data_IF_586289350985
#
_entry.id   IF_586289350985
#
_cell.length_a   1.000
_cell.length_b   1.000
_cell.length_c   1.000
_cell.angle_alpha   90.00
_cell.angle_beta   90.00
_cell.angle_gamma   90.00
#
_symmetry.space_group_name_H-M   'P 1'
#
loop_
_entity.id
_entity.type
_entity.pdbx_description
1 polymer ?
#
# COMPACT_ATOMS: atom_id res chain seq x y z
N UNK A 1 7.83 16.36 19.46
CA UNK A 1 6.13 15.55 19.45
C UNK A 1 5.80 15.47 18.19
N UNK A 2 5.50 14.32 17.55
CA UNK A 2 5.62 13.69 16.44
C UNK A 2 4.38 14.08 15.93
N UNK A 3 4.38 14.67 14.74
CA UNK A 3 2.81 14.41 13.96
C UNK A 3 1.77 13.33 14.23
N UNK A 4 1.84 12.06 14.21
CA UNK A 4 1.15 11.12 15.06
C UNK A 4 0.52 11.04 15.77
N UNK A 5 1.52 11.89 17.15
CA UNK A 5 1.28 11.86 18.72
C UNK A 5 0.09 12.69 18.44
N UNK A 6 0.26 13.96 17.37
CA UNK A 6 -0.52 15.17 17.32
C UNK A 6 -2.32 14.80 16.87
N UNK A 7 -2.12 13.62 15.59
CA UNK A 7 -4.05 12.88 15.10
C UNK A 7 -4.41 12.48 16.90
N UNK A 8 -3.63 11.26 17.24
CA UNK A 8 -4.15 10.62 18.60
C UNK A 8 -5.14 11.41 19.59
N UNK A 9 -3.73 13.02 19.87
CA UNK A 9 -4.76 13.63 20.84
C UNK A 9 -5.89 14.53 20.04
N UNK A 10 -5.82 14.80 18.94
CA UNK A 10 -7.50 15.61 18.59
C UNK A 10 -8.29 14.89 18.89
N UNK A 11 -8.08 12.99 18.05
CA UNK A 11 -9.15 12.70 18.37
C UNK A 11 -9.76 12.47 19.67
N UNK A 12 -8.81 12.23 21.07
CA UNK A 12 -8.95 11.90 22.07
C UNK A 12 -9.74 13.21 22.84
N UNK A 13 -9.67 13.90 22.62
CA UNK A 13 -10.57 15.47 22.60
C UNK A 13 -11.72 15.17 21.87
N UNK A 14 -12.11 14.77 20.46
CA UNK A 14 -12.96 14.88 19.64
C UNK A 14 -13.43 13.41 19.44
N UNK A 15 -13.59 12.41 20.47
CA UNK A 15 -14.06 11.05 20.88
C UNK A 15 -15.24 10.88 20.17
N UNK A 16 -16.40 12.25 19.82
CA UNK A 16 -17.83 12.02 19.15
C UNK A 16 -17.93 11.77 17.99
N UNK A 17 -16.80 11.98 16.90
CA UNK A 17 -16.73 11.61 15.81
C UNK A 17 -16.90 10.40 15.22
N UNK A 18 -16.54 9.28 16.47
CA UNK A 18 -16.36 8.04 16.15
C UNK A 18 -18.01 7.84 16.78
N UNK A 19 -18.25 8.34 16.79
CA UNK A 19 -20.27 7.81 17.27
C UNK A 19 -21.31 8.44 16.06
N UNK A 20 -20.55 8.69 14.85
CA UNK A 20 -21.48 8.95 13.64
C UNK A 20 -21.05 7.63 12.90
N UNK A 21 -22.21 7.08 12.56
CA UNK A 21 -21.45 5.89 12.19
C UNK A 21 -22.83 5.40 11.07
N UNK A 22 -22.47 3.97 10.47
CA UNK A 22 -23.08 3.40 9.58
C UNK A 22 -23.07 2.16 9.65
N UNK A 23 -23.80 1.40 10.29
CA UNK A 23 -23.97 -0.06 10.32
C UNK A 23 -22.64 -0.71 11.25
N UNK A 24 -22.13 0.71 12.14
CA UNK A 24 -21.35 -0.34 12.76
C UNK A 24 -19.81 0.57 12.22
N UNK A 25 -19.64 1.21 10.97
CA UNK A 25 -18.45 2.02 10.33
C UNK A 25 -18.19 2.84 10.62
N UNK A 26 -17.57 3.48 11.39
CA UNK A 26 -17.70 5.07 11.67
C UNK A 26 -17.37 6.02 10.44
N UNK A 27 -17.90 6.77 9.99
CA UNK A 27 -17.84 7.65 8.93
C UNK A 27 -16.23 8.44 8.98
N UNK A 28 -16.09 8.92 10.10
CA UNK A 28 -14.81 9.88 10.26
C UNK A 28 -13.77 8.82 10.10
N UNK A 29 -13.90 7.25 10.17
CA UNK A 29 -12.35 6.81 9.81
C UNK A 29 -11.60 7.33 8.28
N UNK A 30 -12.83 7.51 7.75
CA UNK A 30 -12.90 8.35 6.15
C UNK A 30 -11.74 8.82 5.67
N UNK A 31 -11.69 10.07 7.26
CA UNK A 31 -11.15 11.49 7.31
C UNK A 31 -9.26 11.15 7.71
N UNK A 32 -9.78 10.29 8.26
CA UNK A 32 -7.97 9.92 9.53
C UNK A 32 -7.01 10.58 8.41
N UNK A 33 -6.70 9.75 7.47
CA UNK A 33 -5.16 10.60 6.37
C UNK A 33 -5.50 11.58 6.64
N UNK A 34 -6.34 12.82 5.80
CA UNK A 34 -6.82 13.85 5.67
C UNK A 34 -6.39 14.71 6.99
N UNK A 35 -6.87 14.80 7.92
CA UNK A 35 -6.97 15.27 9.46
C UNK A 35 -5.51 15.13 9.50
N UNK A 36 -4.67 13.57 9.27
CA UNK A 36 -3.29 13.96 9.89
C UNK A 36 -2.35 14.43 8.73
N UNK A 37 -2.60 14.68 7.53
CA UNK A 37 -1.72 15.42 6.31
C UNK A 37 -2.47 16.88 7.06
N UNK A 38 -3.57 18.18 7.49
CA UNK A 38 -3.64 18.70 7.90
C UNK A 38 -2.89 18.91 9.16
N UNK A 39 -2.91 18.10 9.86
CA UNK A 39 -1.88 18.21 11.46
C UNK A 39 -0.34 18.31 10.73
N UNK A 40 -0.08 17.62 9.62
CA UNK A 40 1.57 17.93 9.60
C UNK A 40 1.71 19.34 8.93
N UNK A 41 0.92 19.83 8.46
CA UNK A 41 1.25 21.36 7.45
C UNK A 41 1.52 20.98 5.92
N UNK A 42 1.21 19.64 5.94
CA UNK A 42 1.96 19.16 4.67
C UNK A 42 1.10 19.78 2.95
N UNK A 43 -0.93 20.29 3.74
CA UNK A 43 -1.47 20.51 3.03
C UNK A 43 -1.03 21.72 1.73
N UNK A 44 -0.65 22.66 2.35
CA UNK A 44 0.05 23.63 1.40
C UNK A 44 0.51 23.63 0.29
N UNK A 45 0.90 22.11 0.09
CA UNK A 45 2.04 22.48 -1.34
C UNK A 45 0.89 20.94 -2.51
N UNK A 46 -0.07 20.16 -1.40
CA UNK A 46 -1.11 19.22 -2.33
C UNK A 46 -2.13 19.59 -1.96
N UNK A 47 -2.29 21.01 -2.56
CA UNK A 47 -3.95 20.64 -3.69
C UNK A 47 -3.66 20.07 -5.05
N UNK A 48 -3.03 18.62 -5.06
CA UNK A 48 -3.18 17.52 -5.50
C UNK A 48 -4.35 17.20 -6.34
N UNK A 49 -4.87 17.66 -7.30
CA UNK A 49 -5.37 17.01 -8.48
C UNK A 49 -6.23 16.07 -8.33
N UNK A 50 -6.85 15.78 -6.75
CA UNK A 50 -8.08 14.94 -6.27
C UNK A 50 -9.59 14.98 -6.45
N UNK A 51 -10.15 16.53 -6.89
CA UNK A 51 -11.03 16.93 -7.22
C UNK A 51 -11.33 16.90 -8.79
N UNK A 52 -10.40 16.59 -9.76
CA UNK A 52 -11.29 16.13 -10.85
C UNK A 52 -10.71 14.45 -11.50
N UNK A 53 -10.53 14.16 -11.03
CA UNK A 53 -10.15 12.11 -11.23
C UNK A 53 -11.45 11.57 -11.18
N UNK A 54 -12.56 12.17 -11.71
CA UNK A 54 -14.06 10.98 -12.05
C UNK A 54 -13.47 9.74 -12.58
N UNK A 55 -13.20 8.33 -11.90
CA UNK A 55 -13.05 7.57 -12.36
C UNK A 55 -13.64 7.07 -13.56
N UNK A 56 -13.00 7.00 -14.78
CA UNK A 56 -14.07 6.62 -15.66
C UNK A 56 -14.30 5.71 -16.19
N UNK A 57 -15.52 5.01 -16.06
CA UNK A 57 -16.04 3.91 -15.95
C UNK A 57 -16.47 3.21 -18.13
N UNK A 58 -15.63 2.40 -18.10
CA UNK A 58 -15.24 1.60 -19.49
C UNK A 58 -16.95 1.16 -19.69
N UNK A 59 -17.27 1.28 -20.41
CA UNK A 59 -18.91 -0.04 -21.36
C UNK A 59 -17.99 -1.85 -21.44
N UNK A 60 -17.13 -1.66 -21.77
CA UNK A 60 -16.43 -3.49 -21.59
C UNK A 60 -16.42 -3.95 -20.07
N UNK A 61 -16.07 -2.46 -19.74
CA UNK A 61 -16.08 -3.42 -17.90
C UNK A 61 -17.71 -3.36 -17.08
N UNK A 62 -18.42 -2.78 -17.55
CA UNK A 62 -19.70 -2.90 -17.11
C UNK A 62 -20.37 -3.76 -17.82
N UNK A 63 -20.13 -3.96 -19.16
CA UNK A 63 -20.33 -5.47 -19.79
C UNK A 63 -20.01 -6.55 -19.35
N UNK A 64 -19.38 -6.70 -19.29
CA UNK A 64 -18.31 -8.16 -18.01
C UNK A 64 -18.64 -8.48 -16.43
N UNK A 65 -19.14 -7.10 -15.66
CA UNK A 65 -19.31 -7.20 -14.95
C UNK A 65 -20.62 -7.84 -14.73
N UNK A 66 -21.77 -7.79 -15.76
CA UNK A 66 -23.05 -7.99 -15.89
C UNK A 66 -23.07 -9.22 -16.35
N UNK A 67 -22.03 -9.64 -17.27
CA UNK A 67 -21.86 -11.49 -17.38
C UNK A 67 -21.70 -11.63 -15.93
N UNK A 68 -20.62 -11.52 -15.42
CA UNK A 68 -20.32 -12.39 -13.79
C UNK A 68 -21.03 -12.30 -12.79
N UNK A 69 -21.95 -11.23 -13.13
CA UNK A 69 -23.01 -11.02 -11.45
C UNK A 69 -23.63 -12.39 -11.41
N UNK A 70 -23.50 -13.63 -12.22
CA UNK A 70 -24.17 -15.08 -11.89
C UNK A 70 -23.09 -15.75 -11.35
N UNK A 71 -21.79 -15.92 -11.53
CA UNK A 71 -20.83 -16.37 -11.13
C UNK A 71 -20.34 -15.83 -10.00
N UNK A 72 -21.07 -14.50 -9.12
CA UNK A 72 -21.03 -14.38 -7.84
C UNK A 72 -21.87 -14.95 -6.74
N UNK A 73 -22.70 -15.40 -7.20
CA UNK A 73 -24.13 -16.31 -6.54
C UNK A 73 -23.60 -17.88 -6.24
N UNK A 74 -22.39 -17.87 -6.65
CA UNK A 74 -21.88 -19.45 -6.51
C UNK A 74 -20.75 -19.57 -5.46
N UNK A 75 -19.90 -18.47 -5.40
CA UNK A 75 -18.72 -18.46 -4.80
C UNK A 75 -19.02 -18.28 -3.08
N UNK A 76 -18.30 -18.55 -2.91
CA UNK A 76 -18.22 -19.12 -1.06
C UNK A 76 -16.87 -17.16 -0.60
N UNK A 77 -16.49 -17.42 -1.25
CA UNK A 77 -15.19 -16.34 -1.22
C UNK A 77 -15.32 -15.10 -2.20
N UNK A 78 -15.60 -13.85 -1.32
CA UNK A 78 -15.69 -12.86 -1.81
C UNK A 78 -14.18 -11.73 -1.26
N UNK A 79 -13.29 -11.76 -2.84
CA UNK A 79 -12.41 -10.71 -2.42
C UNK A 79 -12.40 -9.06 -3.06
N UNK A 80 -12.10 -7.96 -2.17
CA UNK A 80 -12.27 -6.20 -2.92
C UNK A 80 -10.99 -5.89 -2.94
N UNK A 81 -10.51 -5.74 -3.96
CA UNK A 81 -9.45 -4.83 -4.23
C UNK A 81 -9.94 -3.92 -5.20
N UNK A 82 -8.85 -3.13 -5.74
CA UNK A 82 -8.24 -1.67 -6.74
C UNK A 82 -8.16 -2.59 -7.96
N UNK A 83 -7.91 -2.07 -8.98
CA UNK A 83 -6.91 -2.36 -10.30
C UNK A 83 -6.18 -1.26 -10.23
N UNK A 84 -5.90 -0.14 -9.24
CA UNK A 84 -4.57 0.23 -9.21
C UNK A 84 -3.24 -0.82 -8.11
N UNK A 85 -3.82 -1.97 -7.99
CA UNK A 85 -2.99 -2.90 -7.82
C UNK A 85 -2.52 -3.84 -8.25
N UNK A 86 -3.04 -3.56 -9.79
CA UNK A 86 -2.48 -4.30 -11.23
C UNK A 86 -0.93 -3.84 -11.71
N UNK A 87 0.09 -3.75 -10.47
CA UNK A 87 1.22 -2.79 -10.67
C UNK A 87 1.82 -3.79 -10.88
N UNK A 88 1.89 -4.90 -11.54
CA UNK A 88 2.76 -6.23 -11.74
C UNK A 88 2.30 -6.64 -13.37
N UNK A 89 2.80 -5.84 -13.89
CA UNK A 89 2.53 -5.95 -15.79
C UNK A 89 0.92 -6.03 -15.81
N UNK A 90 0.23 -5.66 -14.75
CA UNK A 90 -1.09 -5.72 -15.49
C UNK A 90 -1.70 -6.67 -14.47
N UNK A 91 -0.66 -7.36 -13.52
CA UNK A 91 -1.62 -8.67 -12.56
C UNK A 91 -1.52 -7.43 -11.35
N UNK A 92 -1.98 -8.51 -10.26
CA UNK A 92 -2.19 -8.11 -8.63
C UNK A 92 -2.11 -9.47 -8.21
N UNK A 93 -0.76 -9.49 -8.03
CA UNK A 93 -0.66 -10.68 -7.20
C UNK A 93 -0.59 -11.06 -5.89
N UNK A 94 -1.09 -10.24 -5.24
CA UNK A 94 -2.09 -10.29 -4.08
C UNK A 94 -3.27 -11.01 -3.93
N UNK A 95 -3.49 -10.32 -5.10
CA UNK A 95 -4.91 -11.16 -5.32
C UNK A 95 -4.85 -12.42 -5.95
N UNK A 96 -4.53 -12.79 -6.92
CA UNK A 96 -3.77 -13.58 -7.17
C UNK A 96 -3.34 -15.00 -6.04
N UNK A 97 -2.33 -14.80 -5.03
CA UNK A 97 -2.08 -15.45 -4.21
C UNK A 97 -3.43 -15.93 -2.68
N UNK A 98 -4.53 -14.99 -2.80
CA UNK A 98 -5.70 -15.17 -2.38
C UNK A 98 -6.55 -15.87 -2.99
N UNK A 99 -6.81 -15.87 -4.22
CA UNK A 99 -7.41 -16.94 -5.19
C UNK A 99 -6.58 -18.28 -5.15
N UNK A 100 -5.58 -18.24 -5.02
CA UNK A 100 -4.63 -19.72 -4.76
C UNK A 100 -5.14 -20.31 -3.16
N UNK A 101 -5.17 -19.38 -2.31
CA UNK A 101 -5.37 -20.17 -1.05
C UNK A 101 -7.07 -20.38 -1.40
N UNK A 102 -7.80 -19.72 -2.02
CA UNK A 102 -9.56 -19.73 -2.02
C UNK A 102 -9.86 -20.29 -3.70
N UNK A 103 -10.32 -21.16 -3.86
CA UNK A 103 -9.95 -21.66 -5.34
C UNK A 103 -11.24 -21.41 -6.13
N UNK A 104 -12.20 -20.91 -4.92
CA UNK A 104 -13.66 -20.42 -5.50
C UNK A 104 -13.66 -19.20 -5.56
N UNK A 105 -12.42 -18.14 -4.97
CA UNK A 105 -12.55 -16.64 -4.89
C UNK A 105 -13.42 -16.13 -5.73
N UNK A 106 -14.21 -15.35 -5.95
CA UNK A 106 -14.27 -13.92 -7.08
C UNK A 106 -13.96 -12.96 -6.84
N UNK A 107 -12.96 -12.17 -7.42
CA UNK A 107 -12.48 -10.61 -6.78
C UNK A 107 -13.22 -9.52 -7.49
N UNK A 108 -13.71 -8.66 -6.19
CA UNK A 108 -14.26 -7.08 -6.58
C UNK A 108 -13.46 -6.14 -6.89
N UNK A 109 -13.16 -6.20 -8.18
CA UNK A 109 -12.20 -5.02 -8.68
C UNK A 109 -12.85 -3.52 -8.90
N UNK A 110 -12.40 -2.50 -7.83
CA UNK A 110 -12.89 -1.01 -8.31
C UNK A 110 -12.14 -0.67 -9.38
N UNK A 111 -12.70 0.18 -10.46
CA UNK A 111 -11.57 0.78 -11.20
C UNK A 111 -10.62 1.79 -10.70
N UNK A 112 -9.73 1.64 -11.27
CA UNK A 112 -8.88 2.80 -10.94
C UNK A 112 -8.29 3.89 -11.64
N UNK A 113 -8.10 4.99 -11.24
CA UNK A 113 -8.36 6.55 -11.78
C UNK A 113 -7.16 6.82 -12.42
N UNK A 114 -6.49 5.78 -12.63
CA UNK A 114 -5.45 5.51 -14.11
C UNK A 114 -5.70 4.07 -15.21
N UNK A 115 -5.97 5.15 -16.71
CA UNK A 115 -6.23 4.19 -18.05
C UNK A 115 -5.45 2.95 -17.98
N UNK A 116 -4.15 3.12 -18.05
CA UNK A 116 -3.54 1.91 -17.58
C UNK A 116 -3.80 0.51 -16.96
N UNK A 117 -4.23 0.62 -15.72
CA UNK A 117 -4.30 -0.02 -14.66
C UNK A 117 -5.62 -0.74 -15.89
N UNK A 118 -6.85 0.33 -15.80
CA UNK A 118 -8.00 -0.39 -16.44
C UNK A 118 -7.51 -1.01 -17.25
N UNK A 119 -6.73 -0.95 -18.70
CA UNK A 119 -6.80 -1.68 -19.78
C UNK A 119 -5.94 -2.67 -19.55
N UNK A 120 -4.94 -2.95 -18.09
CA UNK A 120 -4.24 -3.93 -17.93
C UNK A 120 -5.23 -5.44 -17.55
N UNK A 121 -6.34 -4.94 -16.80
CA UNK A 121 -8.01 -5.77 -16.47
C UNK A 121 -7.77 -6.71 -17.84
N UNK A 122 -8.38 -6.60 -19.09
CA UNK A 122 -8.78 -7.35 -20.36
C UNK A 122 -7.48 -7.72 -20.69
N UNK A 123 -5.91 -8.05 -20.34
CA UNK A 123 -5.00 -8.75 -20.48
C UNK A 123 -4.52 -9.57 -19.59
N UNK A 124 -5.46 -9.85 -18.50
CA UNK A 124 -5.03 -10.65 -17.28
C UNK A 124 -5.58 -11.93 -17.67
N UNK A 125 -4.59 -12.94 -17.65
CA UNK A 125 -4.97 -14.44 -18.08
C UNK A 125 -6.22 -14.99 -17.05
N UNK A 126 -6.16 -13.99 -15.94
CA UNK A 126 -6.87 -15.01 -14.62
C UNK A 126 -8.37 -13.71 -14.79
N UNK A 127 -8.73 -13.11 -15.83
CA UNK A 127 -9.64 -12.13 -15.32
C UNK A 127 -11.37 -12.76 -15.43
N UNK A 128 -11.28 -14.08 -15.33
CA UNK A 128 -12.82 -14.38 -15.70
C UNK A 128 -12.83 -14.82 -13.93
N UNK A 129 -11.95 -14.61 -13.18
CA UNK A 129 -12.12 -14.56 -11.64
C UNK A 129 -12.01 -13.36 -10.98
N UNK A 130 -12.22 -11.96 -12.08
CA UNK A 130 -12.54 -10.84 -11.55
C UNK A 130 -13.84 -10.37 -12.21
N UNK A 131 -14.23 -9.42 -11.05
CA UNK A 131 -16.00 -8.84 -11.51
C UNK A 131 -15.62 -7.39 -11.31
N UNK A 132 -15.70 -7.01 -12.36
CA UNK A 132 -15.25 -5.33 -12.04
C UNK A 132 -16.85 -5.00 -11.32
N UNK A 133 -16.30 -3.88 -10.59
CA UNK A 133 -17.60 -3.07 -10.03
C UNK A 133 -18.18 -1.97 -10.82
N UNK A 134 -17.92 -2.07 -11.97
CA UNK A 134 -18.06 -0.74 -12.70
C UNK A 134 -19.44 -0.95 -13.10
N UNK A 135 -20.40 -1.41 -13.13
CA UNK A 135 -21.86 -1.68 -13.31
C UNK A 135 -22.31 -1.52 -11.71
N UNK A 136 -22.39 -1.82 -10.96
CA UNK A 136 -22.67 -1.50 -9.39
C UNK A 136 -22.78 0.28 -9.21
N UNK A 137 -21.27 0.85 -9.39
CA UNK A 137 -21.05 2.29 -9.84
C UNK A 137 -22.20 2.94 -10.17
N UNK A 138 -22.39 2.70 -11.72
CA UNK A 138 -23.54 3.11 -12.47
C UNK A 138 -25.04 2.97 -11.92
N UNK A 139 -25.34 1.58 -10.93
CA UNK A 139 -26.53 1.56 -10.34
C UNK A 139 -26.90 1.90 -9.22
N UNK A 140 -25.36 2.75 -8.61
CA UNK A 140 -25.28 3.20 -7.58
C UNK A 140 -25.89 4.69 -7.64
N UNK A 141 -25.41 5.64 -8.68
CA UNK A 141 -25.26 6.76 -9.34
C UNK A 141 -26.89 6.59 -9.86
N UNK A 142 -27.45 6.00 -10.15
CA UNK A 142 -28.91 6.34 -10.85
C UNK A 142 -29.78 6.25 -9.15
N UNK A 143 -29.21 5.20 -8.23
CA UNK A 143 -30.11 4.64 -7.12
C UNK A 143 -29.81 6.13 -6.41
N UNK A 144 -28.66 6.45 -6.25
CA UNK A 144 -28.68 7.90 -5.63
C UNK A 144 -29.28 9.11 -6.08
N UNK A 145 -29.67 9.20 -7.04
CA UNK A 145 -30.20 10.02 -7.57
C UNK A 145 -31.68 10.42 -7.15
N UNK A 146 -32.32 8.98 -7.30
CA UNK A 146 -33.73 8.95 -7.02
C UNK A 146 -34.17 8.71 -5.66
N UNK A 147 -33.01 8.73 -4.96
CA UNK A 147 -32.80 9.10 -3.27
C UNK A 147 -32.14 10.46 -2.58
N UNK A 148 -32.19 11.22 -3.86
CA UNK A 148 -31.77 12.57 -3.67
C UNK A 148 -32.09 13.40 -2.56
N UNK A 149 -33.23 13.18 -2.13
CA UNK A 149 -34.92 14.05 -1.12
C UNK A 149 -33.91 13.23 0.09
N UNK A 150 -33.92 12.09 0.46
CA UNK A 150 -33.43 11.08 1.86
C UNK A 150 -32.14 11.30 2.08
N UNK A 151 -31.14 11.38 0.92
CA UNK A 151 -29.63 12.10 1.53
C UNK A 151 -29.16 13.17 1.30
N UNK A 152 -30.16 14.27 0.95
CA UNK A 152 -30.00 15.62 1.76
C UNK A 152 -30.82 15.91 3.37
N UNK A 153 -31.90 15.02 3.22
CA UNK A 153 -32.20 14.94 4.66
C UNK A 153 -30.86 14.12 5.93
N UNK A 154 -30.45 13.03 5.14
CA UNK A 154 -29.25 12.90 6.21
C UNK A 154 -28.31 13.99 6.18
N UNK A 155 -27.44 14.10 5.14
CA UNK A 155 -26.34 15.51 5.04
C UNK A 155 -26.75 16.47 6.46
N UNK A 156 -28.25 16.97 6.14
CA UNK A 156 -28.57 17.72 7.40
C UNK A 156 -28.65 17.39 8.72
N UNK A 157 -29.08 16.23 9.08
CA UNK A 157 -29.40 15.88 10.07
C UNK A 157 -27.96 15.54 11.12
N UNK A 158 -26.83 15.31 10.06
CA UNK A 158 -25.48 14.40 10.27
C UNK A 158 -24.48 16.03 10.78
N UNK A 159 -24.93 17.10 9.68
CA UNK A 159 -24.29 18.90 9.86
C UNK A 159 -24.48 19.22 11.37
N UNK A 160 -25.88 19.17 11.57
CA UNK A 160 -26.88 19.72 12.86
C UNK A 160 -26.08 19.01 14.08
N UNK A 161 -25.88 17.72 13.62
CA UNK A 161 -25.10 16.79 15.03
C UNK A 161 -23.68 17.45 14.94
N UNK A 162 -22.97 17.71 14.07
CA UNK A 162 -21.78 17.69 14.38
C UNK A 162 -21.45 19.73 14.40
N UNK A 163 -22.44 20.64 14.25
CA UNK A 163 -22.06 21.81 14.52
C UNK A 163 -22.46 21.92 16.09
N UNK A 164 -24.04 21.62 16.57
CA UNK A 164 -24.51 21.55 17.76
C UNK A 164 -23.35 20.98 18.97
N UNK A 165 -22.41 19.72 18.38
CA UNK A 165 -21.49 19.34 19.69
C UNK A 165 -20.09 20.54 19.07
N UNK A 166 -19.37 21.18 18.42
CA UNK A 166 -18.65 21.67 18.05
C UNK A 166 -18.76 23.67 18.28
N UNK A 167 -20.65 23.56 18.53
CA UNK A 167 -20.54 25.32 18.91
C UNK A 167 -20.51 25.09 20.57
N UNK A 168 -20.69 23.67 21.49
CA UNK A 168 -21.10 23.48 22.75
C UNK A 168 -19.58 23.30 23.38
N UNK A 169 -18.34 22.85 22.56
CA UNK A 169 -17.12 22.77 22.89
C UNK A 169 -16.35 24.21 23.27
N UNK A 170 -16.21 24.28 24.39
CA UNK A 170 -15.69 25.69 24.69
C UNK A 170 -13.78 25.19 24.47
N UNK A 171 -13.54 25.29 23.41
CA UNK A 171 -11.91 25.78 23.30
C UNK A 171 -11.56 24.89 22.14
N UNK A 172 -12.01 24.78 21.21
CA UNK A 172 -11.68 24.94 19.64
C UNK A 172 -10.42 26.36 19.37
N UNK A 173 -9.41 25.43 19.29
CA UNK A 173 -8.12 26.61 19.46
C UNK A 173 -8.53 27.21 17.95
N UNK A 174 -7.78 28.41 17.57
CA UNK A 174 -7.37 28.90 16.58
C UNK A 174 -6.46 27.93 15.58
N UNK A 175 -6.76 28.00 14.01
CA UNK A 175 -5.22 27.67 13.33
C UNK A 175 -6.03 26.54 12.98
N UNK A 176 -4.91 25.16 12.50
CA UNK A 176 -5.04 24.10 11.98
C UNK A 176 -6.41 23.04 12.93
N UNK A 177 -6.75 23.05 14.10
CA UNK A 177 -7.49 22.65 14.59
C UNK A 177 -9.01 23.26 14.19
N UNK A 178 -9.48 24.44 14.20
CA UNK A 178 -10.61 25.34 13.08
C UNK A 178 -10.82 24.91 12.13
N UNK A 179 -9.64 25.02 11.11
CA UNK A 179 -9.65 24.24 9.49
C UNK A 179 -10.25 22.84 9.58
N UNK A 180 -9.65 22.12 10.11
CA UNK A 180 -10.11 20.67 10.31
C UNK A 180 -11.72 20.98 11.00
N UNK A 181 -12.25 20.74 11.81
CA UNK A 181 -13.20 21.02 11.86
C UNK A 181 -14.30 21.77 10.99
N UNK A 182 -13.94 22.54 10.67
CA UNK A 182 -14.70 23.23 9.38
C UNK A 182 -14.71 22.65 7.96
N UNK A 183 -13.57 21.33 7.81
CA UNK A 183 -13.14 20.51 6.80
C UNK A 183 -14.68 19.26 7.11
N UNK A 184 -14.70 18.54 8.30
CA UNK A 184 -14.80 17.86 8.62
C UNK A 184 -16.87 18.32 8.72
N UNK A 185 -17.30 19.69 9.26
CA UNK A 185 -18.80 20.13 9.04
C UNK A 185 -19.36 19.77 7.90
N UNK A 186 -18.35 20.70 6.73
CA UNK A 186 -18.65 20.82 5.22
C UNK A 186 -18.30 19.06 4.47
N UNK A 187 -17.78 18.06 5.02
CA UNK A 187 -17.97 16.74 3.84
C UNK A 187 -17.82 15.89 4.62
N UNK A 188 -17.66 15.52 6.07
CA UNK A 188 -18.26 14.30 6.70
C UNK A 188 -20.20 14.47 6.57
N UNK A 189 -20.83 15.01 6.59
CA UNK A 189 -22.14 14.68 6.34
C UNK A 189 -22.58 14.46 5.18
N UNK A 190 -21.85 14.73 3.71
CA UNK A 190 -22.09 13.72 2.32
C UNK A 190 -21.55 12.29 2.50
N UNK A 191 -20.01 12.35 3.00
CA UNK A 191 -19.68 11.29 3.11
C UNK A 191 -20.43 10.31 4.00
N UNK A 192 -21.31 10.50 5.59
CA UNK A 192 -21.85 10.03 6.00
C UNK A 192 -23.83 9.50 4.95
N UNK A 193 -24.13 10.40 4.52
CA UNK A 193 -25.45 10.87 3.77
C UNK A 193 -25.14 8.93 2.48
N UNK A 194 -23.90 9.27 1.91
CA UNK A 194 -23.14 8.30 0.30
C UNK A 194 -22.99 7.81 1.40
N UNK A 195 -22.47 6.66 2.21
CA UNK A 195 -22.57 5.78 2.99
C UNK A 195 -23.32 4.98 3.19
N UNK A 196 -24.63 5.55 3.57
CA UNK A 196 -25.88 5.38 4.24
C UNK A 196 -26.93 4.79 2.83
N UNK A 197 -26.99 5.81 2.07
CA UNK A 197 -27.52 5.32 0.71
C UNK A 197 -26.93 3.80 -0.03
N UNK A 198 -25.53 4.19 -0.35
CA UNK A 198 -24.58 2.59 -0.46
C UNK A 198 -24.50 1.67 -0.02
N UNK A 199 -24.61 1.72 1.11
CA UNK A 199 -25.39 0.39 1.89
C UNK A 199 -26.40 0.06 1.83
N UNK A 200 -27.21 0.73 1.22
CA UNK A 200 -28.81 0.18 1.10
C UNK A 200 -29.09 -0.43 -0.16
N UNK A 201 -28.17 0.10 -1.06
CA UNK A 201 -28.05 -0.23 -1.97
C UNK A 201 -27.79 -1.74 -2.28
N UNK A 202 -26.40 -1.74 -1.73
CA UNK A 202 -25.40 -3.01 -1.56
C UNK A 202 -26.61 -4.10 -0.92
N UNK A 203 -26.76 -4.02 0.53
CA UNK A 203 -27.69 -5.09 1.05
C UNK A 203 -28.85 -5.55 0.04
N UNK A 204 -29.34 -4.98 -0.49
CA UNK A 204 -30.32 -5.31 -1.89
C UNK A 204 -29.85 -5.90 -2.73
N UNK A 205 -28.64 -5.62 -3.16
CA UNK A 205 -27.96 -6.80 -4.43
C UNK A 205 -27.49 -7.82 -3.75
N UNK A 206 -26.65 -7.88 -2.77
CA UNK A 206 -26.07 -8.81 -1.84
C UNK A 206 -27.58 -9.96 -1.00
N UNK A 207 -28.67 -8.98 -1.49
CA UNK A 207 -29.27 -10.39 -0.28
C UNK A 207 -29.63 -11.85 -0.68
N UNK A 208 -29.48 -12.38 -1.96
CA UNK A 208 -29.76 -13.40 -1.32
C UNK A 208 -28.08 -14.23 -2.27
N UNK A 209 -27.10 -13.55 -1.50
CA UNK A 209 -25.90 -14.31 -1.55
C UNK A 209 -25.73 -14.91 0.16
N UNK A 210 -26.47 -16.12 -0.04
CA UNK A 210 -26.40 -16.79 1.59
C UNK A 210 -25.45 -17.90 1.59
N UNK A 211 -24.01 -17.79 0.53
CA UNK A 211 -23.54 -19.05 0.91
C UNK A 211 -22.01 -18.07 1.66
N UNK A 212 -21.89 -17.17 1.20
CA UNK A 212 -20.26 -16.53 1.81
C UNK A 212 -20.32 -16.85 3.20
N UNK A 213 -18.80 -17.44 2.98
CA UNK A 213 -17.98 -17.50 3.63
C UNK A 213 -16.92 -17.51 4.07
N UNK A 214 -16.26 -16.27 3.11
CA UNK A 214 -15.49 -15.66 3.46
C UNK A 214 -15.19 -14.26 2.78
N UNK A 215 -15.10 -13.00 3.34
CA UNK A 215 -15.30 -11.78 2.98
C UNK A 215 -14.20 -11.10 3.13
N UNK A 216 -12.87 -11.01 1.49
CA UNK A 216 -11.73 -10.43 1.80
C UNK A 216 -11.35 -9.07 1.60
N UNK A 217 -10.89 -8.43 2.60
CA UNK A 217 -10.88 -6.92 2.38
C UNK A 217 -9.10 -6.90 1.73
N UNK A 218 -9.42 -6.03 0.56
CA UNK A 218 -7.52 -5.48 0.58
C UNK A 218 -7.32 -3.87 -0.05
N UNK A 219 -6.71 -2.97 1.62
CA UNK A 219 -6.93 -2.02 1.40
C UNK A 219 -8.30 -1.13 1.79
N UNK A 220 -9.24 -1.74 2.45
CA UNK A 220 -10.79 -0.88 2.58
C UNK A 220 -11.41 -0.96 1.66
N UNK A 221 -11.11 -1.49 0.72
CA UNK A 221 -12.29 -1.52 -1.05
C UNK A 221 -13.59 -1.99 -0.79
N UNK A 222 -13.76 -3.11 0.47
CA UNK A 222 -14.77 -3.52 0.86
C UNK A 222 -15.80 -3.42 1.85
N UNK A 223 -15.07 -2.54 2.80
CA UNK A 223 -15.06 -2.23 4.31
C UNK A 223 -15.98 -1.62 4.36
N UNK A 224 -16.29 -0.19 4.01
CA UNK A 224 -16.95 0.94 3.83
C UNK A 224 -18.76 0.40 3.82
N UNK A 225 -18.71 0.14 2.47
CA UNK A 225 -19.79 0.13 1.44
C UNK A 225 -20.78 -1.51 1.62
N UNK A 226 -19.75 -2.56 1.34
CA UNK A 226 -20.10 -4.04 1.14
C UNK A 226 -20.51 -4.97 2.23
N UNK A 227 -19.07 -5.18 3.11
CA UNK A 227 -18.98 -5.87 3.80
C UNK A 227 -19.75 -6.03 4.73
N UNK A 228 -20.22 -4.63 5.46
CA UNK A 228 -21.03 -4.15 6.58
C UNK A 228 -22.59 -4.81 6.38
N UNK A 229 -23.15 -5.01 5.43
CA UNK A 229 -24.01 -5.45 4.53
C UNK A 229 -24.31 -6.71 3.97
N UNK A 230 -23.66 -7.49 3.66
CA UNK A 230 -23.21 -8.88 3.27
C UNK A 230 -24.42 -9.54 4.01
N UNK A 231 -25.01 -10.66 3.58
CA UNK A 231 -25.93 -11.47 4.54
C UNK A 231 -25.52 -12.57 5.23
N UNK A 232 -25.71 -13.40 6.25
CA UNK A 232 -25.46 -14.10 6.66
C UNK A 232 -24.11 -14.15 7.91
N UNK A 233 -23.66 -15.59 8.38
CA UNK A 233 -22.32 -15.25 9.01
C UNK A 233 -21.02 -15.18 7.98
N UNK A 234 -19.80 -14.93 8.39
CA UNK A 234 -19.01 -15.26 6.99
C UNK A 234 -17.64 -14.76 8.13
N UNK A 235 -16.39 -15.15 7.86
CA UNK A 235 -15.36 -14.86 8.41
C UNK A 235 -14.95 -13.60 7.38
N UNK A 236 -15.17 -12.45 8.10
CA UNK A 236 -14.07 -11.28 7.58
C UNK A 236 -12.47 -11.08 7.52
N UNK A 237 -12.09 -11.05 6.83
CA UNK A 237 -10.47 -11.06 6.09
C UNK A 237 -9.73 -9.75 5.92
N UNK A 238 -8.69 -8.97 6.70
CA UNK A 238 -8.18 -8.02 6.05
C UNK A 238 -6.67 -8.54 5.63
N UNK A 239 -6.08 -8.34 4.39
CA UNK A 239 -4.62 -8.30 3.97
C UNK A 239 -4.06 -7.05 4.08
N UNK A 240 -2.72 -6.94 5.04
CA UNK A 240 -2.18 -6.00 4.70
C UNK A 240 -1.81 -5.38 3.55
N UNK A 241 -1.88 -4.50 2.96
CA UNK A 241 -1.40 -3.79 1.76
C UNK A 241 -0.07 -2.56 1.81
N UNK A 242 0.24 -2.75 2.70
CA UNK A 242 1.75 -1.48 3.26
C UNK A 242 2.26 -1.49 4.40
N UNK A 243 2.93 -0.91 4.63
CA UNK A 243 4.21 -0.66 5.91
C UNK A 243 3.05 -0.14 6.77
N UNK A 244 2.71 -1.06 7.67
CA UNK A 244 2.34 -0.48 8.92
C UNK A 244 3.15 0.68 10.22
N UNK A 245 3.09 1.43 10.43
CA UNK A 245 4.11 2.24 11.80
C UNK A 245 3.30 2.14 12.56
N UNK A 246 3.96 2.65 14.01
CA UNK A 246 3.26 2.81 15.36
C UNK A 246 2.08 3.67 15.12
N UNK A 247 2.05 4.65 14.44
CA UNK A 247 1.13 5.31 14.42
C UNK A 247 -0.03 5.43 13.11
N UNK A 248 0.04 4.36 12.08
CA UNK A 248 -0.47 4.15 10.78
C UNK A 248 -1.79 4.37 10.83
N UNK A 249 -2.66 5.65 10.61
CA UNK A 249 -4.21 6.02 10.87
C UNK A 249 -4.86 4.84 10.89
N UNK A 250 -4.80 3.74 9.58
CA UNK A 250 -5.52 2.68 9.02
C UNK A 250 -5.77 1.89 10.05
N UNK A 251 -4.99 1.50 11.47
CA UNK A 251 -4.85 0.33 12.20
C UNK A 251 -4.67 0.86 14.05
N UNK A 252 -4.07 2.30 14.22
CA UNK A 252 -4.34 2.56 15.48
C UNK A 252 -4.84 3.92 15.82
N UNK A 253 -5.79 3.69 16.97
CA UNK A 253 -7.06 4.77 17.34
C UNK A 253 -6.44 4.75 18.70
N UNK A 254 -7.87 5.88 18.94
CA UNK A 254 -7.26 6.19 20.84
C UNK A 254 -7.91 5.11 21.39
N UNK A 255 -7.88 4.77 22.51
CA UNK A 255 -8.17 3.81 23.51
C UNK A 255 -9.49 3.49 23.34
N UNK A 256 -10.40 4.68 24.02
CA UNK A 256 -11.64 4.62 23.65
C UNK A 256 -12.50 4.30 22.30
N UNK A 257 -11.86 4.84 21.32
CA UNK A 257 -12.12 4.32 19.87
C UNK A 257 -12.03 2.80 19.78
N UNK A 258 -11.35 2.72 20.21
CA UNK A 258 -11.04 0.91 20.29
C UNK A 258 -12.00 -0.02 20.09
N UNK A 259 -12.93 0.11 20.68
CA UNK A 259 -13.93 -0.61 20.91
C UNK A 259 -15.01 -0.55 20.06
N UNK A 260 -15.27 1.08 19.55
CA UNK A 260 -16.23 1.25 18.42
C UNK A 260 -16.08 0.63 17.40
N UNK A 261 -14.27 0.91 16.91
CA UNK A 261 -13.71 0.30 15.68
C UNK A 261 -13.66 -1.21 15.85
N UNK A 262 -13.31 -1.66 16.77
CA UNK A 262 -13.44 -3.51 16.86
C UNK A 262 -14.34 -4.02 15.65
N UNK A 263 -15.27 -3.35 15.88
CA UNK A 263 -17.10 -3.66 14.92
C UNK A 263 -16.44 -3.76 13.95
N UNK A 264 -15.72 -3.03 13.19
CA UNK A 264 -15.79 -2.78 11.69
C UNK A 264 -14.16 -3.16 10.79
N UNK A 265 -13.68 -3.65 11.89
CA UNK A 265 -11.86 -4.46 11.78
C UNK A 265 -12.32 -6.15 11.35
N UNK A 266 -11.58 -6.24 10.59
CA UNK A 266 -11.88 -8.11 10.15
C UNK A 266 -11.61 -8.92 11.18
N UNK A 267 -12.11 -9.93 11.16
CA UNK A 267 -12.21 -11.02 12.75
C UNK A 267 -10.40 -11.48 11.99
N UNK A 268 -10.12 -11.42 10.69
CA UNK A 268 -8.72 -12.02 11.08
C UNK A 268 -7.73 -11.13 9.76
N UNK A 269 -6.46 -10.75 10.60
CA UNK A 269 -6.00 -9.97 9.98
C UNK A 269 -4.60 -10.77 9.06
N UNK A 270 -4.31 -10.50 8.07
CA UNK A 270 -3.25 -11.67 7.34
C UNK A 270 -1.90 -10.13 7.45
N UNK A 271 -0.59 -10.33 7.92
CA UNK A 271 -0.06 -9.42 8.25
C UNK A 271 1.45 -10.14 7.01
N UNK A 272 2.32 -9.16 7.11
CA UNK A 272 3.86 -9.89 5.69
C UNK A 272 4.57 -9.71 7.31
N UNK A 273 5.17 -9.62 8.12
CA UNK A 273 5.77 -9.70 9.34
C UNK A 273 5.36 -9.44 11.12
N UNK A 274 6.12 -10.39 11.83
CA UNK A 274 5.83 -10.34 13.34
C UNK A 274 6.21 -9.12 14.05
N UNK A 275 7.36 -7.71 13.26
CA UNK A 275 7.44 -7.21 14.03
C UNK A 275 5.78 -6.44 13.67
N UNK A 276 4.94 -6.65 12.89
CA UNK A 276 3.91 -5.42 13.25
C UNK A 276 2.88 -6.49 13.13
N UNK A 277 3.07 -7.82 13.37
CA UNK A 277 1.94 -8.40 14.46
C UNK A 277 2.10 -7.75 16.16
N UNK A 278 3.22 -7.66 16.41
CA UNK A 278 3.53 -7.69 17.81
C UNK A 278 3.62 -5.72 17.90
N UNK A 279 3.50 -5.40 17.14
CA UNK A 279 3.04 -3.64 17.33
C UNK A 279 1.66 -3.18 17.14
N UNK A 280 0.50 -4.03 16.87
CA UNK A 280 -0.53 -4.18 16.62
C UNK A 280 -1.23 -4.83 17.70
N UNK A 281 -0.35 -5.91 17.93
CA UNK A 281 -1.28 -6.29 20.04
C UNK A 281 -0.99 -5.37 20.82
N UNK A 282 0.40 -4.69 20.23
CA UNK A 282 0.81 -3.94 21.74
C UNK A 282 -0.14 -2.29 21.27
N UNK A 283 -0.47 -2.13 20.56
CA UNK A 283 -1.25 -0.84 19.85
C UNK A 283 -2.33 -0.24 19.12
N UNK A 284 -2.83 -1.58 19.01
CA UNK A 284 -4.33 -1.70 18.79
C UNK A 284 -5.14 -2.54 18.96
N UNK A 285 -6.56 -2.61 18.83
CA UNK A 285 -7.33 -3.61 19.18
C UNK A 285 -7.42 -4.92 18.69
N UNK A 286 -6.13 -5.61 17.77
CA UNK A 286 -6.30 -6.76 17.79
C UNK A 286 -5.40 -7.60 19.21
N UNK A 287 -6.43 -8.63 18.84
CA UNK A 287 -5.58 -9.83 19.71
C UNK A 287 -4.42 -10.71 19.01
N UNK A 288 -3.91 -11.81 19.65
CA UNK A 288 -2.86 -12.57 18.95
C UNK A 288 -3.58 -13.28 17.63
N UNK A 289 -4.73 -14.00 18.25
CA UNK A 289 -5.63 -15.07 17.55
C UNK A 289 -6.16 -14.42 16.55
N UNK A 290 -6.16 -13.16 16.45
CA UNK A 290 -6.87 -12.69 15.12
C UNK A 290 -5.80 -12.04 14.04
N UNK A 291 -4.88 -12.42 14.71
CA UNK A 291 -3.52 -12.30 13.23
C UNK A 291 -2.62 -13.69 12.91
N UNK A 292 -2.63 -13.87 11.51
CA UNK A 292 -1.65 -14.86 11.12
C UNK A 292 -0.61 -14.23 10.16
N UNK A 293 0.40 -14.21 10.58
CA UNK A 293 1.60 -13.91 9.64
C UNK A 293 1.83 -14.64 7.97
N UNK A 294 1.26 -14.27 7.25
CA UNK A 294 1.91 -14.75 5.98
C UNK A 294 2.89 -14.47 4.94
N UNK A 295 3.47 -13.38 5.38
CA UNK A 295 4.95 -12.86 4.28
C UNK A 295 4.00 -11.55 3.78
N UNK A 296 4.36 -11.02 2.82
CA UNK A 296 4.53 -10.52 1.53
C UNK A 296 3.83 -11.13 0.61
N UNK A 297 2.43 -11.09 -0.03
CA UNK A 297 2.10 -12.22 -0.89
C UNK A 297 2.42 -11.46 -2.20
N UNK A 298 3.03 -10.78 -2.63
CA UNK A 298 3.72 -9.96 -4.45
C UNK A 298 4.76 -10.57 -3.87
N UNK A 299 5.97 -10.65 -2.77
CA UNK A 299 7.03 -10.90 -3.06
C UNK A 299 7.19 -12.53 -3.10
N UNK A 300 6.22 -13.22 -2.39
CA UNK A 300 6.33 -14.76 -2.18
C UNK A 300 5.74 -15.15 -4.09
N UNK A 301 5.19 -14.66 -4.37
CA UNK A 301 4.84 -15.22 -6.10
C UNK A 301 5.96 -14.43 -6.81
N UNK A 302 6.45 -13.28 -6.98
CA UNK A 302 7.60 -13.37 -7.43
C UNK A 302 8.83 -14.24 -7.31
N UNK A 303 9.11 -14.10 -5.79
CA UNK A 303 10.54 -15.24 -5.51
C UNK A 303 9.88 -16.77 -5.67
N UNK A 304 8.83 -17.06 -6.27
CA UNK A 304 8.70 -18.67 -6.78
C UNK A 304 8.63 -18.26 -8.42
N UNK A 305 8.19 -17.10 -9.08
CA UNK A 305 8.82 -16.88 -10.62
C UNK A 305 9.91 -17.08 -10.56
N UNK A 306 11.03 -16.27 -9.80
CA UNK A 306 12.27 -15.66 -9.91
C UNK A 306 13.62 -16.00 -8.71
N UNK A 307 12.60 -16.39 -7.73
CA UNK A 307 13.81 -16.97 -6.53
C UNK A 307 14.96 -17.87 -6.72
N UNK A 308 14.26 -19.05 -8.03
CA UNK A 308 15.08 -20.60 -7.86
C UNK A 308 15.50 -19.90 -9.44
N UNK A 309 16.09 -18.54 -9.67
CA UNK A 309 17.05 -19.23 -11.40
C UNK A 309 18.62 -20.06 -10.46
N UNK A 310 18.72 -20.86 -11.69
CA UNK A 310 19.63 -21.36 -11.28
C UNK A 310 20.97 -21.07 -12.61
N UNK A 311 20.70 -19.63 -13.17
CA UNK A 311 21.55 -18.85 -13.58
C UNK A 311 22.30 -18.30 -12.13
N UNK A 312 23.55 -18.37 -12.83
CA UNK A 312 24.78 -17.77 -12.32
C UNK A 312 24.79 -16.37 -11.87
N UNK A 313 24.66 -15.71 -10.42
CA UNK A 313 24.50 -14.62 -10.22
C UNK A 313 25.59 -13.65 -10.85
N UNK A 314 25.04 -12.83 -11.37
CA UNK A 314 26.14 -12.06 -12.87
C UNK A 314 26.19 -10.37 -12.16
N UNK A 315 24.98 -9.96 -11.20
CA UNK A 315 25.28 -8.45 -11.10
C UNK A 315 25.34 -8.08 -9.82
N UNK A 316 26.45 -6.93 -9.49
CA UNK A 316 26.19 -5.82 -8.24
C UNK A 316 24.91 -5.17 -8.90
N UNK A 317 23.83 -4.87 -8.47
CA UNK A 317 22.96 -4.23 -8.59
C UNK A 317 22.84 -3.08 -8.07
N UNK A 318 22.94 -2.04 -8.78
CA UNK A 318 21.99 -0.88 -7.81
C UNK A 318 21.02 -0.48 -8.14
N UNK A 319 19.84 -0.08 -7.14
CA UNK A 319 18.40 0.68 -7.39
C UNK A 319 18.73 1.97 -7.32
N UNK A 320 18.51 2.50 -8.25
CA UNK A 320 18.53 4.11 -8.24
C UNK A 320 17.01 4.66 -7.10
N UNK A 321 17.27 6.08 -6.76
CA UNK A 321 16.00 6.88 -6.18
C UNK A 321 15.56 8.30 -6.83
N UNK A 322 14.44 8.58 -7.19
CA UNK A 322 14.40 9.57 -7.86
C UNK A 322 14.65 10.80 -6.96
N UNK A 323 15.75 10.87 -5.90
CA UNK A 323 15.26 11.99 -5.15
C UNK A 323 15.29 13.52 -5.30
N UNK A 324 15.96 13.58 -6.85
CA UNK A 324 16.12 14.78 -7.65
C UNK A 324 14.88 15.51 -7.88
N UNK A 325 13.81 14.61 -7.89
CA UNK A 325 12.02 15.40 -8.20
C UNK A 325 11.62 15.49 -7.20
N UNK A 326 12.35 14.51 -5.91
CA UNK A 326 11.03 14.74 -4.53
C UNK A 326 11.61 15.58 -3.50
N UNK A 327 12.84 16.16 -4.00
CA UNK A 327 13.61 17.06 -3.08
C UNK A 327 14.29 18.34 -3.83
N UNK A 328 13.47 19.57 -3.25
CA UNK A 328 14.19 20.48 -4.18
C UNK A 328 15.56 20.57 -4.12
N UNK A 329 16.19 20.83 -4.57
CA UNK A 329 17.94 21.09 -4.09
C UNK A 329 18.46 19.74 -3.96
N UNK A 330 18.30 18.78 -4.17
CA UNK A 330 18.70 17.16 -4.03
C UNK A 330 20.10 16.96 -5.56
N UNK A 331 21.07 16.95 -4.50
CA UNK A 331 22.26 16.41 -5.75
C UNK A 331 22.83 14.96 -5.88
N UNK A 332 21.61 14.64 -6.33
CA UNK A 332 21.70 12.86 -5.65
C UNK A 332 22.08 12.07 -6.58
N UNK A 333 22.25 12.27 -8.39
CA UNK A 333 22.96 11.87 -8.52
C UNK A 333 24.60 12.24 -8.96
N UNK A 334 24.94 13.35 -8.69
CA UNK A 334 25.90 13.87 -8.75
C UNK A 334 27.01 13.02 -7.38
N UNK A 335 25.93 12.75 -6.48
CA UNK A 335 26.80 12.17 -5.36
C UNK A 335 26.91 10.33 -5.80
N UNK A 336 25.61 9.70 -6.51
CA UNK A 336 26.43 8.20 -6.77
C UNK A 336 27.15 8.66 -7.98
N UNK A 337 26.86 8.83 -8.90
CA UNK A 337 27.68 8.96 -10.26
C UNK A 337 29.54 8.40 -9.64
N UNK A 338 30.41 9.30 -8.78
CA UNK A 338 31.06 9.14 -8.41
C UNK A 338 31.57 7.35 -7.49
N UNK A 339 30.40 7.03 -6.47
CA UNK A 339 30.65 5.95 -6.33
C UNK A 339 30.90 5.16 -6.96
N UNK A 340 29.17 4.91 -8.18
CA UNK A 340 29.06 3.84 -8.88
C UNK A 340 30.77 3.68 -9.66
N UNK A 341 31.27 4.27 -10.09
CA UNK A 341 32.27 4.84 -10.72
C UNK A 341 33.65 3.58 -10.62
N UNK A 342 33.32 4.27 -9.15
CA UNK A 342 34.48 3.14 -8.12
C UNK A 342 34.05 1.74 -8.05
N UNK A 343 33.46 1.41 -7.77
CA UNK A 343 32.79 0.51 -7.98
C UNK A 343 32.73 -0.44 -8.95
N UNK A 344 32.64 0.47 -10.40
CA UNK A 344 33.19 -0.41 -11.58
C UNK A 344 34.69 -0.97 -11.78
N UNK A 345 34.89 0.60 -11.44
CA UNK A 345 37.00 0.46 -10.94
C UNK A 345 37.20 -1.25 -10.96
N UNK A 346 36.70 -1.08 -9.52
CA UNK A 346 36.97 -2.07 -8.80
C UNK A 346 36.31 -3.62 -9.37
N UNK A 347 35.51 -3.52 -9.98
CA UNK A 347 35.01 -4.79 -11.02
C UNK A 347 35.92 -4.70 -11.93
N UNK A 348 36.19 -4.01 -12.60
CA UNK A 348 37.09 -4.29 -13.74
C UNK A 348 38.79 -4.74 -13.38
N UNK A 349 38.91 -4.34 -11.75
CA UNK A 349 40.87 -4.38 -11.80
C UNK A 349 41.18 -5.50 -10.78
N UNK A 350 39.77 -5.52 -9.60
CA UNK A 350 39.99 -6.80 -8.85
C UNK A 350 39.74 -7.94 -8.97
N UNK A 351 41.02 -9.02 -9.28
CA UNK A 351 40.50 -10.55 -9.48
C UNK A 351 38.99 -11.04 -8.88
N UNK A 352 38.42 -10.78 -7.48
CA UNK A 352 37.77 -11.21 -6.77
C UNK A 352 35.97 -10.76 -7.03
N UNK A 353 36.10 -9.77 -8.13
CA UNK A 353 34.94 -9.21 -8.36
C UNK A 353 34.98 -8.67 -9.59
N UNK A 354 35.86 -9.17 -11.01
CA UNK A 354 35.86 -9.22 -12.45
C UNK A 354 34.40 -10.20 -12.73
N UNK A 355 34.03 -11.56 -12.08
CA UNK A 355 33.30 -12.03 -12.40
C UNK A 355 31.53 -11.86 -12.56
N UNK A 356 31.78 -10.27 -12.16
CA UNK A 356 30.11 -9.75 -11.51
C UNK A 356 30.27 -8.30 -12.65
N UNK A 357 29.06 -8.21 -12.98
CA UNK A 357 29.02 -6.79 -14.28
C UNK A 357 27.86 -6.00 -13.30
N UNK A 358 28.44 -4.29 -13.09
CA UNK A 358 27.58 -3.50 -12.62
C UNK A 358 26.31 -3.26 -13.42
N UNK A 359 25.19 -3.32 -12.80
CA UNK A 359 23.86 -3.21 -13.18
C UNK A 359 22.72 -2.27 -12.08
N UNK A 360 22.61 -1.11 -12.78
CA UNK A 360 21.80 0.10 -12.58
C UNK A 360 20.30 -0.34 -12.68
N UNK A 361 19.24 -0.51 -11.75
CA UNK A 361 18.19 -0.37 -11.92
C UNK A 361 17.36 1.24 -11.73
N UNK A 362 16.95 1.60 -12.68
CA UNK A 362 16.18 2.86 -13.14
C UNK A 362 14.74 2.72 -11.72
N UNK A 363 14.23 3.58 -11.17
CA UNK A 363 12.98 3.68 -10.49
C UNK A 363 11.99 3.77 -11.51
N UNK A 364 10.77 3.34 -11.03
CA UNK A 364 9.54 3.79 -11.78
C UNK A 364 9.22 5.08 -12.33
N UNK A 365 9.63 6.21 -11.66
CA UNK A 365 9.66 7.49 -11.77
C UNK A 365 10.73 8.35 -12.55
N UNK A 366 12.00 7.22 -12.56
CA UNK A 366 12.54 8.36 -13.81
C UNK A 366 12.82 7.99 -15.28
N UNK A 367 13.56 8.83 -15.97
CA UNK A 367 13.23 8.88 -17.03
C UNK A 367 14.69 8.59 -17.82
N UNK A 368 14.55 8.36 -18.99
CA UNK A 368 15.54 8.24 -20.53
C UNK A 368 16.83 9.22 -20.16
N UNK A 369 16.36 10.40 -19.70
CA UNK A 369 17.46 11.18 -19.20
C UNK A 369 18.45 10.94 -18.43
N UNK A 370 17.67 9.97 -17.29
CA UNK A 370 18.12 9.33 -16.08
C UNK A 370 19.11 8.14 -16.28
N UNK A 371 18.43 7.35 -17.33
CA UNK A 371 19.23 6.44 -18.19
C UNK A 371 20.37 6.88 -18.69
N UNK A 372 20.33 7.86 -19.35
CA UNK A 372 21.40 8.57 -20.18
C UNK A 372 22.26 9.33 -19.39
N UNK A 373 22.11 9.58 -18.16
CA UNK A 373 22.98 10.40 -17.27
C UNK A 373 24.06 9.06 -17.09
N UNK A 374 23.23 7.97 -16.88
CA UNK A 374 24.30 6.99 -16.07
C UNK A 374 24.92 6.34 -16.73
N UNK A 375 24.14 5.82 -18.04
CA UNK A 375 25.13 5.38 -19.39
C UNK A 375 26.64 6.25 -19.93
N UNK A 376 26.08 7.56 -20.15
CA UNK A 376 27.54 8.37 -20.46
C UNK A 376 28.70 8.85 -19.37
N UNK A 377 28.39 8.38 -18.07
CA UNK A 377 29.19 8.41 -17.01
C UNK A 377 29.90 7.09 -16.63
N UNK A 378 29.48 6.04 -16.70
CA UNK A 378 29.70 4.73 -16.63
C UNK A 378 29.23 3.83 -17.91
N UNK A 379 30.12 3.96 -18.88
CA UNK A 379 29.86 3.23 -19.93
C UNK A 379 29.48 2.06 -20.23
N UNK A 380 30.62 1.17 -18.82
CA UNK A 380 30.30 -0.60 -18.85
C UNK A 380 29.30 -1.03 -18.58
N UNK A 381 28.75 -0.01 -17.44
CA UNK A 381 27.17 -0.95 -16.53
C UNK A 381 26.13 -1.29 -17.83
N UNK A 382 25.65 -1.85 -16.70
CA UNK A 382 23.95 -2.21 -17.75
C UNK A 382 22.95 -1.67 -16.86
N UNK A 383 22.52 -0.34 -18.17
CA UNK A 383 21.25 0.38 -17.09
C UNK A 383 19.83 -0.26 -17.01
N UNK A 384 18.92 -0.18 -16.54
CA UNK A 384 17.82 -1.08 -16.99
C UNK A 384 16.62 -0.34 -16.49
N UNK A 385 15.70 -0.15 -17.48
CA UNK A 385 14.52 0.96 -17.40
C UNK A 385 13.21 0.36 -16.65
N UNK A 386 12.17 1.17 -16.45
CA UNK A 386 11.08 0.52 -15.79
C UNK A 386 10.19 -0.46 -16.25
N UNK A 387 10.66 -0.81 -17.73
CA UNK A 387 9.88 -2.25 -18.26
C UNK A 387 10.72 -3.11 -17.89
N UNK A 388 11.90 -2.98 -17.02
CA UNK A 388 12.69 -4.59 -16.27
C UNK A 388 12.03 -4.88 -15.05
N UNK A 389 11.48 -6.15 -14.89
CA UNK A 389 11.68 -6.62 -13.67
C UNK A 389 12.46 -6.85 -12.65
N UNK A 390 12.33 -6.09 -11.07
CA UNK A 390 13.06 -5.44 -10.06
C UNK A 390 13.66 -7.08 -10.12
N UNK A 391 12.53 -8.00 -9.01
CA UNK A 391 12.76 -9.18 -9.03
C UNK A 391 13.77 -10.22 -9.66
N UNK A 392 13.54 -10.09 -11.03
CA UNK A 392 14.57 -10.48 -11.71
C UNK A 392 15.83 -10.39 -12.00
N UNK A 393 15.92 -9.37 -11.78
CA UNK A 393 17.17 -8.66 -11.43
C UNK A 393 17.86 -9.11 -10.36
N UNK A 394 17.17 -9.05 -9.19
CA UNK A 394 17.26 -9.83 -8.06
C UNK A 394 17.70 -10.90 -7.46
N UNK A 395 17.06 -11.52 -8.23
CA UNK A 395 17.10 -13.06 -8.21
C UNK A 395 18.43 -13.31 -8.94
N UNK A 396 18.97 -12.86 -9.98
CA UNK A 396 20.21 -12.47 -10.67
C UNK A 396 21.48 -11.89 -10.01
N UNK A 397 21.51 -11.08 -8.98
CA UNK A 397 22.37 -10.41 -8.37
C UNK A 397 23.11 -11.03 -7.25
N UNK A 398 24.50 -10.69 -7.08
CA UNK A 398 25.28 -11.50 -5.98
C UNK A 398 24.88 -10.36 -4.98
N UNK A 399 25.14 -9.01 -5.30
CA UNK A 399 24.62 -8.20 -4.31
C UNK A 399 23.93 -7.11 -4.80
N UNK A 400 23.11 -6.49 -3.64
CA UNK A 400 22.44 -5.15 -3.73
C UNK A 400 22.83 -3.77 -3.31
N UNK A 401 22.86 -2.58 -4.02
CA UNK A 401 23.06 -1.80 -3.53
C UNK A 401 22.10 -0.92 -3.84
N UNK A 402 21.86 0.05 -2.84
CA UNK A 402 21.68 1.21 -2.27
C UNK A 402 21.64 2.28 -1.72
N UNK A 403 21.21 3.47 -1.31
CA UNK A 403 21.25 4.55 -0.47
C UNK A 403 20.17 4.54 0.51
N UNK A 404 18.52 5.01 0.41
CA UNK A 404 17.79 4.36 1.54
C UNK A 404 16.80 3.36 1.34
N UNK A 405 16.53 2.99 0.08
CA UNK A 405 14.91 2.00 -0.55
C UNK A 405 14.53 1.09 0.57
N UNK A 406 13.49 0.77 0.51
CA UNK A 406 12.83 -0.49 1.29
C UNK A 406 13.14 -1.46 0.39
N UNK A 407 13.68 -1.55 -1.23
CA UNK A 407 14.21 -2.41 -2.05
C UNK A 407 15.73 -3.52 -1.27
N UNK A 408 15.88 -3.15 -0.13
CA UNK A 408 16.42 -3.69 1.40
C UNK A 408 16.19 -5.01 1.37
N UNK A 409 14.65 -4.96 1.88
CA UNK A 409 14.01 -5.81 2.35
C UNK A 409 13.76 -7.03 1.11
N UNK A 410 13.05 -6.79 0.30
CA UNK A 410 13.48 -7.08 -1.02
C UNK A 410 14.32 -8.27 -1.16
N UNK A 411 15.17 -7.46 -1.38
CA UNK A 411 16.74 -8.01 -1.58
C UNK A 411 17.02 -9.54 -1.11
N UNK A 412 16.95 -8.89 0.36
CA UNK A 412 17.10 -10.18 1.29
C UNK A 412 16.53 -11.02 0.98
N UNK A 413 14.97 -11.02 0.81
CA UNK A 413 14.30 -12.72 0.25
C UNK A 413 14.76 -12.96 -0.96
N UNK A 414 15.13 -12.07 -2.12
CA UNK A 414 16.34 -12.74 -3.14
C UNK A 414 17.17 -13.78 -2.51
N UNK A 415 17.58 -13.83 -1.68
CA UNK A 415 18.93 -14.21 -1.34
C UNK A 415 20.00 -13.24 -1.27
N UNK A 416 19.45 -11.74 -1.66
CA UNK A 416 20.84 -10.77 -2.63
C UNK A 416 20.77 -9.89 -0.79
N UNK A 417 22.15 -10.00 -0.58
CA UNK A 417 22.33 -9.15 0.65
C UNK A 417 22.69 -8.21 0.39
N UNK A 418 22.47 -6.87 0.90
CA UNK A 418 22.10 -5.52 0.27
C UNK A 418 23.44 -4.41 1.38
N UNK A 419 24.53 -4.29 0.76
CA UNK A 419 24.37 -2.43 1.08
C UNK A 419 24.33 -1.80 0.82
N UNK A 420 24.56 -0.43 1.47
CA UNK A 420 24.20 1.20 1.52
C UNK A 420 25.12 2.14 0.85
N UNK A 421 24.89 2.94 -0.11
CA UNK A 421 25.88 3.94 -0.44
C UNK A 421 25.13 4.91 0.58
N UNK A 422 26.56 6.03 1.31
CA UNK A 422 26.45 7.35 2.29
C UNK A 422 25.91 7.98 1.30
N UNK A 423 24.78 8.77 1.97
CA UNK A 423 23.84 9.66 1.34
C UNK A 423 23.33 10.85 2.45
N UNK A 424 23.62 11.68 2.24
CA UNK A 424 23.12 12.93 3.09
C UNK A 424 23.10 12.74 4.54
N UNK A 425 24.48 12.20 5.05
CA UNK A 425 24.60 11.62 6.46
C UNK A 425 23.23 10.67 7.30
N UNK A 426 22.38 10.03 6.31
CA UNK A 426 21.69 9.08 7.00
C UNK A 426 22.44 8.14 7.05
N UNK A 427 21.53 7.54 8.60
CA UNK A 427 21.95 6.37 9.36
C UNK A 427 20.91 5.20 8.70
N UNK A 428 21.82 4.39 8.98
CA UNK A 428 20.70 2.42 8.55
C UNK A 428 19.42 2.71 9.80
N UNK A 429 20.53 2.68 10.85
CA UNK A 429 19.31 2.30 12.38
C UNK A 429 18.02 3.27 12.24
N UNK A 430 18.33 4.84 11.52
CA UNK A 430 17.31 5.58 11.35
C UNK A 430 15.66 5.55 10.58
N UNK A 431 16.67 4.87 9.26
CA UNK A 431 15.70 4.58 7.89
C UNK A 431 14.92 2.95 8.42
N UNK A 432 15.49 2.24 8.85
CA UNK A 432 15.37 0.07 8.82
C UNK A 432 15.30 -0.41 10.37
N UNK A 433 15.71 0.86 11.18
CA UNK A 433 15.78 0.10 12.50
C UNK A 433 17.01 -0.72 13.10
N UNK A 434 17.90 -1.01 12.05
CA UNK A 434 19.11 -2.02 12.48
C UNK A 434 19.96 -1.34 11.04
N UNK A 435 21.44 -1.78 11.87
CA UNK A 435 22.95 -1.46 10.75
C UNK A 435 22.93 -2.34 9.58
N UNK A 436 23.13 -1.65 8.60
CA UNK A 436 23.65 -2.30 7.34
C UNK A 436 24.91 -1.86 7.15
N UNK A 437 25.48 -2.70 6.58
CA UNK A 437 26.91 -2.50 6.03
C UNK A 437 26.65 -1.10 4.46
N UNK A 438 27.48 -0.20 4.72
CA UNK A 438 27.81 0.57 4.04
C UNK A 438 29.69 0.74 3.05
N UNK A 439 29.20 1.11 1.69
CA UNK A 439 30.34 1.07 0.87
C UNK A 439 30.80 2.72 0.83
N UNK A 440 32.17 2.37 0.94
CA UNK A 440 32.76 4.00 0.88
C UNK A 440 33.92 3.96 -0.26
N UNK A 441 33.04 3.85 -1.43
CA UNK A 441 33.97 3.91 -2.58
C UNK A 441 34.35 2.50 -3.05
N UNK A 442 34.26 1.45 -2.12
CA UNK A 442 34.40 0.29 -2.53
C UNK A 442 33.69 -0.90 -1.93
N UNK A 443 33.46 -2.14 -2.82
CA UNK A 443 32.92 -3.14 -2.46
C UNK A 443 33.40 -3.78 -0.80
N UNK A 444 32.56 -4.36 -0.06
CA UNK A 444 33.32 -4.62 0.95
C UNK A 444 33.95 -6.23 0.68
N UNK A 445 35.30 -6.28 0.43
CA UNK A 445 36.05 -7.37 -0.03
C UNK A 445 35.64 -8.77 1.10
N UNK A 446 35.20 -8.76 2.19
CA UNK A 446 35.04 -9.95 3.27
C UNK A 446 33.47 -10.57 2.59
N UNK A 447 32.59 -9.72 2.01
CA UNK A 447 31.45 -10.31 1.26
C UNK A 447 31.93 -11.24 0.06
N UNK A 448 32.93 -11.53 -0.67
CA UNK A 448 33.61 -12.31 -1.59
C UNK A 448 33.62 -13.80 -0.34
N UNK A 449 34.10 -13.77 0.46
CA UNK A 449 34.13 -15.22 1.65
C UNK A 449 32.43 -15.54 1.60
N UNK A 450 32.48 -16.60 1.38
CA UNK A 450 31.25 -17.78 1.13
C UNK A 450 30.47 -17.41 3.13
N UNK A 451 31.64 -18.05 3.84
CA UNK A 451 31.46 -18.11 5.35
C UNK A 451 30.24 -16.60 5.45
N UNK A 452 30.80 -15.35 5.23
CA UNK A 452 30.44 -14.23 5.82
C UNK A 452 29.85 -13.26 5.13
N UNK A 453 29.60 -13.96 3.68
CA UNK A 453 28.57 -13.71 2.66
C UNK A 453 26.64 -13.95 3.37
N UNK A 454 27.32 -14.95 3.65
CA UNK A 454 26.02 -16.16 4.20
C UNK A 454 25.21 -15.59 5.87
N UNK A 455 26.15 -15.16 6.54
CA UNK A 455 26.06 -15.07 8.01
C UNK A 455 25.48 -13.18 7.79
N UNK A 456 25.88 -12.52 7.12
CA UNK A 456 25.34 -11.12 6.33
C UNK A 456 24.29 -11.17 5.80
N UNK A 457 24.23 -12.01 4.85
CA UNK A 457 22.95 -12.45 4.74
C UNK A 457 21.87 -13.02 5.76
N UNK A 458 22.04 -14.22 6.32
CA UNK A 458 21.52 -14.38 7.38
C UNK A 458 20.87 -13.16 8.09
N UNK A 459 21.71 -12.24 8.65
CA UNK A 459 21.31 -11.26 9.53
C UNK A 459 20.39 -10.43 9.09
N UNK A 460 20.83 -10.42 7.47
CA UNK A 460 19.67 -8.95 7.01
C UNK A 460 18.33 -9.63 6.55
N UNK A 461 17.76 -11.15 6.15
CA UNK A 461 17.12 -11.96 6.38
C UNK A 461 16.11 -11.85 7.65
N UNK A 462 16.79 -12.05 8.70
CA UNK A 462 16.35 -11.75 10.23
C UNK A 462 15.43 -10.77 10.36
N UNK A 463 16.89 -9.58 10.08
CA UNK A 463 15.97 -8.45 10.25
C UNK A 463 14.98 -8.10 9.38
N UNK A 464 14.72 -8.50 7.72
CA UNK A 464 13.62 -8.64 7.10
C UNK A 464 11.84 -8.80 7.48
N UNK A 465 12.48 -10.54 7.82
CA UNK A 465 11.20 -11.34 8.39
C UNK A 465 10.44 -10.33 9.27
N UNK A 466 10.75 -9.49 10.21
CA UNK A 466 10.54 -8.88 11.12
C UNK A 466 9.43 -7.86 10.38
N UNK A 467 9.65 -7.80 8.74
CA UNK A 467 8.93 -5.98 8.83
C UNK A 467 8.46 -6.82 7.45
N UNK A 468 8.42 -7.89 6.79
CA UNK A 468 7.93 -8.30 5.58
C UNK A 468 7.94 -9.76 5.62
#
# INVERSE_FOLDING_TARGET
MSIEETLLRFEKKYMFLYEIEVNGFPVYTCFRDRVNLLLSGDEAEKKVEYENEKGRIYPKRIWDSLLKYRKLKKSKTLIFTSSMFRRDYGRNLAAEYLMEKYPDAVVFEWPSRTDAYDVAYFQDSKKDRYCPIDCYILVYKIYSRLHRKEEIILEEKCRKRLVDYFENENGVEDGVEKQIINMLIQEMPKSYASTVISQQLFRKLFRKYNNIEYAIDFWGSGRENIIPVLPGEFESIELQHGIITEFHPGYIYPTKANEKCKRFFARTLLLYGEATKKLLIQKSVFTEEQIEVIGNPRILKYKQEFGESSEKRQYILFTSQPFEQDVKGAEYYSEMIPILQSVQKQLNTDEKWKKYSLAIKLHPRENNGIKNKYEENIPECKVFDNATQLYELLGKSFLHITATSTTLYEAALFDTPTVLVPYQGYKSEDIFGFNVKKINNKLPDELVESEKYEDYLKYLKNQTMNYM
#
